data_IF_145058559727
#
_entry.id   IF_145058559727
#
_cell.length_a   1.000
_cell.length_b   1.000
_cell.length_c   1.000
_cell.angle_alpha   90.00
_cell.angle_beta   90.00
_cell.angle_gamma   90.00
#
_symmetry.space_group_name_H-M   'P 1'
#
loop_
_entity.id
_entity.type
_entity.pdbx_description
1 polymer ?
#
# COMPACT_ATOMS: atom_id res chain seq x y z
N UNK A 1 -15.77 -14.88 -11.07
CA UNK A 1 -15.59 -13.33 -10.85
C UNK A 1 -17.22 -13.12 -9.63
N UNK A 2 -16.54 -12.09 -9.31
CA UNK A 2 -18.09 -11.53 -8.68
C UNK A 2 -18.57 -10.15 -8.99
N UNK A 3 -20.15 -10.37 -8.49
CA UNK A 3 -20.66 -8.58 -9.24
C UNK A 3 -20.54 -7.82 -8.32
N UNK A 4 -20.69 -6.51 -8.65
CA UNK A 4 -20.35 -5.50 -7.73
C UNK A 4 -21.67 -4.31 -8.31
N UNK A 5 -22.80 -4.43 -7.63
CA UNK A 5 -23.41 -3.23 -8.59
C UNK A 5 -22.99 -1.42 -7.83
N UNK A 6 -23.18 -0.76 -9.04
CA UNK A 6 -22.77 0.41 -8.30
C UNK A 6 -23.79 1.61 -9.20
N UNK A 7 -24.34 2.61 -8.06
CA UNK A 7 -25.01 3.50 -8.86
C UNK A 7 -24.34 4.71 -9.27
N UNK A 8 -23.99 5.53 -10.21
CA UNK A 8 -23.16 5.96 -10.50
C UNK A 8 -24.06 7.83 -10.92
N UNK A 9 -23.38 8.63 -10.80
CA UNK A 9 -24.02 10.09 -11.81
C UNK A 9 -23.81 9.43 -13.25
N UNK A 10 -24.82 10.41 -13.74
CA UNK A 10 -25.10 10.62 -15.50
C UNK A 10 -23.47 10.82 -16.12
N UNK A 11 -22.83 12.13 -15.67
CA UNK A 11 -21.75 12.10 -16.12
C UNK A 11 -20.31 11.22 -15.92
N UNK A 12 -20.63 10.33 -14.71
CA UNK A 12 -19.88 9.30 -14.46
C UNK A 12 -19.29 8.25 -15.48
N UNK A 13 -21.19 7.76 -15.59
CA UNK A 13 -21.26 6.98 -16.80
C UNK A 13 -20.58 7.52 -17.87
N UNK A 14 -20.99 8.17 -18.67
CA UNK A 14 -20.51 8.89 -19.83
C UNK A 14 -18.77 9.21 -19.56
N UNK A 15 -18.39 9.45 -19.18
CA UNK A 15 -16.66 9.24 -19.01
C UNK A 15 -16.04 8.10 -19.11
N UNK A 16 -16.53 6.84 -18.15
CA UNK A 16 -16.34 5.72 -18.45
C UNK A 16 -16.32 5.24 -19.66
N UNK A 17 -17.59 5.27 -20.15
CA UNK A 17 -18.30 4.77 -21.86
C UNK A 17 -16.82 5.57 -22.67
N UNK A 18 -16.90 6.77 -22.68
CA UNK A 18 -16.02 7.51 -23.32
C UNK A 18 -14.65 6.50 -23.59
N UNK A 19 -14.45 6.54 -22.18
CA UNK A 19 -12.81 5.77 -21.61
C UNK A 19 -12.69 4.33 -22.16
N UNK A 20 -13.51 3.64 -22.20
CA UNK A 20 -14.08 2.35 -23.15
C UNK A 20 -13.79 2.49 -24.93
N UNK A 21 -14.72 3.26 -25.20
CA UNK A 21 -14.57 4.17 -26.62
C UNK A 21 -13.41 4.31 -27.14
N UNK A 22 -12.31 4.59 -26.44
CA UNK A 22 -10.82 5.41 -26.61
C UNK A 22 -10.07 3.64 -26.89
N UNK A 23 -10.82 2.97 -26.81
CA UNK A 23 -10.08 1.38 -27.46
C UNK A 23 -8.98 1.20 -26.30
N UNK A 24 -8.90 1.79 -25.28
CA UNK A 24 -8.00 1.41 -24.11
C UNK A 24 -8.83 0.60 -22.82
N UNK A 25 -10.09 0.24 -22.53
CA UNK A 25 -10.60 -0.40 -22.08
C UNK A 25 -11.77 -1.54 -23.26
N UNK A 26 -12.14 -2.62 -23.16
CA UNK A 26 -13.18 -3.52 -23.48
C UNK A 26 -14.36 -3.22 -23.18
N UNK A 27 -14.12 -3.14 -21.82
CA UNK A 27 -15.61 -2.84 -20.53
C UNK A 27 -15.56 -1.73 -19.37
N UNK A 28 -16.75 -1.48 -19.13
CA UNK A 28 -16.89 -0.20 -18.24
C UNK A 28 -16.01 -0.80 -16.87
N UNK A 29 -16.83 -2.64 -16.94
CA UNK A 29 -15.87 -3.20 -16.08
C UNK A 29 -14.55 -3.63 -15.76
N UNK A 30 -13.74 -3.80 -17.13
CA UNK A 30 -12.51 -3.73 -17.35
C UNK A 30 -11.81 -2.39 -16.74
N UNK A 31 -12.47 -1.03 -16.72
CA UNK A 31 -11.53 0.45 -17.01
C UNK A 31 -11.82 0.56 -15.12
N UNK A 32 -12.96 -0.14 -14.15
CA UNK A 32 -13.21 -0.05 -12.91
C UNK A 32 -11.92 -0.80 -12.02
N UNK A 33 -11.78 -2.14 -12.90
CA UNK A 33 -10.87 -3.05 -11.90
C UNK A 33 -9.48 -2.25 -12.37
N UNK A 34 -9.12 -1.58 -13.34
CA UNK A 34 -8.00 -1.07 -13.58
C UNK A 34 -7.66 0.32 -12.65
N UNK A 35 -8.87 1.15 -12.35
CA UNK A 35 -8.86 2.22 -11.18
C UNK A 35 -8.08 1.63 -9.93
N UNK A 36 -8.94 0.31 -9.72
CA UNK A 36 -8.97 -0.38 -8.45
C UNK A 36 -7.47 -0.54 -8.23
N UNK A 37 -6.89 -1.02 -9.27
CA UNK A 37 -5.85 -1.58 -9.22
C UNK A 37 -4.82 -0.30 -8.90
N UNK A 38 -4.69 0.54 -9.58
CA UNK A 38 -3.65 2.23 -9.40
C UNK A 38 -4.33 2.36 -7.93
N UNK A 39 -5.36 2.97 -7.87
CA UNK A 39 -5.77 3.10 -6.11
C UNK A 39 -4.64 2.22 -5.18
N UNK A 40 -4.47 1.20 -5.37
CA UNK A 40 -4.39 0.00 -4.44
C UNK A 40 -2.63 0.59 -4.67
N UNK A 41 -2.00 0.77 -5.78
CA UNK A 41 -0.56 1.22 -6.05
C UNK A 41 -0.31 2.18 -5.39
N UNK A 42 -1.09 3.01 -5.56
CA UNK A 42 -0.96 4.56 -4.94
C UNK A 42 -0.87 4.71 -3.56
N UNK A 43 -2.04 3.72 -2.68
CA UNK A 43 -1.82 3.74 -1.56
C UNK A 43 -0.52 3.29 -0.92
N UNK A 44 0.12 1.87 -1.30
CA UNK A 44 1.03 1.17 -1.03
C UNK A 44 2.10 2.09 -1.17
N UNK A 45 2.70 3.17 -2.35
CA UNK A 45 3.50 4.18 -2.50
C UNK A 45 3.36 5.43 -1.47
N UNK A 46 2.23 5.93 -0.94
CA UNK A 46 2.07 6.94 -0.14
C UNK A 46 2.12 6.08 1.27
N UNK A 47 2.07 4.29 1.73
CA UNK A 47 2.60 4.40 2.87
C UNK A 47 3.73 4.02 2.80
N UNK A 48 4.54 3.77 2.07
CA UNK A 48 5.78 3.79 2.05
C UNK A 48 7.02 5.37 2.34
N UNK A 49 6.06 6.01 1.57
CA UNK A 49 6.70 7.41 1.39
C UNK A 49 6.77 8.17 2.96
N UNK A 50 5.40 7.33 3.43
CA UNK A 50 5.04 7.93 5.04
C UNK A 50 6.17 6.73 5.82
N UNK A 51 6.66 5.74 5.37
CA UNK A 51 7.80 5.19 6.34
C UNK A 51 8.80 5.66 6.45
N UNK A 52 9.27 6.22 5.00
CA UNK A 52 10.90 6.54 4.74
C UNK A 52 10.56 7.97 5.37
N UNK A 53 10.01 8.81 5.66
CA UNK A 53 9.67 10.04 6.19
C UNK A 53 9.56 9.90 7.56
N UNK A 54 9.20 9.20 8.01
CA UNK A 54 9.37 8.74 9.48
C UNK A 54 10.61 8.20 10.13
N UNK A 55 11.34 7.53 8.82
CA UNK A 55 12.52 7.16 9.40
C UNK A 55 13.79 8.27 9.13
N UNK A 56 13.78 9.09 8.40
CA UNK A 56 14.20 10.45 8.20
C UNK A 56 14.28 10.96 9.35
N UNK A 57 13.04 11.44 10.01
CA UNK A 57 13.03 11.89 11.57
C UNK A 57 12.87 10.90 12.73
N UNK A 58 13.69 10.12 12.51
CA UNK A 58 13.91 8.77 13.08
C UNK A 58 15.44 9.39 14.48
N UNK A 59 15.84 10.27 13.66
CA UNK A 59 16.82 10.41 14.91
C UNK A 59 18.25 10.52 13.76
N UNK A 60 19.32 10.35 14.26
CA UNK A 60 20.43 9.95 14.07
C UNK A 60 20.79 8.93 13.28
N UNK A 61 21.40 7.94 12.40
CA UNK A 61 21.73 7.37 11.82
C UNK A 61 22.85 6.47 12.80
N UNK A 62 22.46 4.95 13.11
CA UNK A 62 23.46 4.25 14.04
C UNK A 62 24.43 2.97 13.03
N UNK A 63 25.88 3.46 13.08
CA UNK A 63 26.37 2.14 12.87
C UNK A 63 25.64 1.15 12.85
N UNK A 64 25.49 0.17 11.69
CA UNK A 64 24.66 -1.50 11.76
C UNK A 64 26.05 -2.39 11.61
N UNK A 65 26.84 -2.40 12.99
CA UNK A 65 27.39 -3.50 13.63
C UNK A 65 27.21 -5.03 13.79
N UNK A 66 27.97 -5.91 13.77
CA UNK A 66 27.75 -7.77 14.18
C UNK A 66 27.10 -7.56 16.17
N UNK A 67 27.95 -6.67 16.69
CA UNK A 67 27.50 -6.47 17.90
C UNK A 67 26.38 -6.05 18.13
N UNK A 68 25.81 -4.94 17.29
CA UNK A 68 24.87 -4.44 16.93
C UNK A 68 23.38 -5.10 17.25
N UNK A 69 23.79 -6.00 16.02
CA UNK A 69 22.67 -7.29 15.41
C UNK A 69 22.56 -7.78 17.13
N UNK A 70 23.64 -8.52 17.29
CA UNK A 70 24.05 -9.76 18.68
C UNK A 70 23.06 -9.26 20.27
N UNK A 71 23.44 -7.45 20.34
CA UNK A 71 22.74 -6.48 21.20
C UNK A 71 20.90 -6.83 21.00
N UNK A 72 20.64 -6.50 19.98
CA UNK A 72 19.25 -6.75 19.49
C UNK A 72 18.73 -8.00 19.94
N UNK A 73 19.32 -8.91 19.42
CA UNK A 73 18.81 -10.21 19.65
C UNK A 73 18.25 -10.37 20.65
N UNK A 74 19.32 -10.52 21.79
CA UNK A 74 19.56 -10.91 23.43
C UNK A 74 18.91 -10.05 24.10
N UNK A 75 18.33 -8.84 23.10
CA UNK A 75 17.11 -7.80 24.32
C UNK A 75 15.93 -8.62 23.83
N UNK A 76 15.44 -8.78 22.26
CA UNK A 76 14.27 -9.30 22.18
C UNK A 76 13.88 -10.71 22.96
N UNK A 77 14.59 -11.56 22.79
CA UNK A 77 14.74 -12.82 23.53
C UNK A 77 14.15 -12.92 25.07
N UNK A 78 15.09 -11.70 25.76
CA UNK A 78 14.75 -11.43 27.46
C UNK A 78 12.91 -10.94 27.07
N UNK A 79 13.07 -9.89 26.52
CA UNK A 79 11.81 -9.32 25.89
C UNK A 79 10.32 -10.00 25.71
N UNK A 80 10.90 -11.43 25.32
CA UNK A 80 9.58 -12.37 25.09
C UNK A 80 9.25 -13.96 26.03
N UNK A 81 10.78 -13.89 26.75
CA UNK A 81 10.90 -14.59 27.78
C UNK A 81 9.96 -14.02 29.20
N UNK A 82 10.15 -13.10 29.36
CA UNK A 82 9.93 -12.10 30.13
C UNK A 82 8.03 -11.65 30.09
N UNK A 83 7.65 -12.07 28.79
CA UNK A 83 6.33 -12.14 28.43
C UNK A 83 5.10 -13.70 28.92
N UNK A 84 6.22 -14.39 28.82
CA UNK A 84 6.13 -15.43 29.39
C UNK A 84 5.86 -16.20 30.60
N UNK A 85 5.81 -15.24 31.38
CA UNK A 85 5.90 -15.37 33.22
C UNK A 85 4.49 -14.76 33.51
#
# INVERSE_FOLDING_TARGET
MTSLNISLPRAMKEYIETQVQKGAFSTPSEYMRTLVREDQKHRQEQKLEALLLESLESGEPVDITPEFWEQRRQALISRMQARQQ
#
